data_IF_411154746501
#
_entry.id   IF_411154746501
#
_cell.length_a   1.000
_cell.length_b   1.000
_cell.length_c   1.000
_cell.angle_alpha   90.00
_cell.angle_beta   90.00
_cell.angle_gamma   90.00
#
_symmetry.space_group_name_H-M   'P 1'
#
loop_
_entity.id
_entity.type
_entity.pdbx_description
1 polymer ?
#
# COMPACT_ATOMS: atom_id res chain seq x y z
N UNK A 1 -2.90 3.47 -30.39
CA UNK A 1 -4.14 3.12 -29.47
C UNK A 1 -3.05 3.51 -28.09
N UNK A 2 -2.36 2.67 -28.09
CA UNK A 2 -1.23 3.31 -26.50
C UNK A 2 -0.79 4.33 -26.31
N UNK A 3 -0.33 5.02 -27.06
CA UNK A 3 0.58 6.19 -27.38
C UNK A 3 -0.92 7.16 -26.77
N UNK A 4 -1.65 7.20 -27.22
CA UNK A 4 -3.36 8.08 -27.05
C UNK A 4 -3.98 8.00 -25.51
N UNK A 5 -3.93 6.72 -24.87
CA UNK A 5 -4.35 6.54 -24.02
C UNK A 5 -2.67 6.82 -22.78
N UNK A 6 -1.75 6.94 -23.02
CA UNK A 6 -0.95 7.39 -22.52
C UNK A 6 -0.83 8.69 -21.94
N UNK A 7 -0.89 9.32 -23.62
CA UNK A 7 -1.21 11.08 -23.32
C UNK A 7 -2.40 11.82 -22.63
N UNK A 8 -3.33 10.51 -22.47
CA UNK A 8 -4.35 10.89 -21.97
C UNK A 8 -3.89 10.73 -20.31
N UNK A 9 -3.79 9.73 -19.90
CA UNK A 9 -3.86 9.28 -18.90
C UNK A 9 -2.62 10.57 -17.66
N UNK A 10 -1.34 11.00 -18.95
CA UNK A 10 -0.39 12.13 -18.28
C UNK A 10 -1.69 13.20 -18.14
N UNK A 11 -2.53 13.41 -19.00
CA UNK A 11 -3.47 14.77 -19.01
C UNK A 11 -3.97 14.54 -17.97
N UNK A 12 -4.51 13.59 -17.58
CA UNK A 12 -5.14 13.69 -16.14
C UNK A 12 -4.54 13.61 -15.10
N UNK A 13 -3.20 13.23 -15.16
CA UNK A 13 -2.40 12.90 -14.05
C UNK A 13 -1.79 14.72 -13.83
N UNK A 14 -1.83 15.02 -14.52
CA UNK A 14 -1.36 16.87 -14.66
C UNK A 14 -2.61 17.42 -14.05
N UNK A 15 -3.69 17.32 -14.12
CA UNK A 15 -5.00 18.05 -13.56
C UNK A 15 -4.59 18.61 -11.88
N UNK A 16 -5.04 19.42 -11.16
CA UNK A 16 -5.03 19.67 -9.64
C UNK A 16 -5.94 18.65 -9.13
N UNK A 17 -7.02 17.69 -9.99
CA UNK A 17 -7.54 17.00 -9.00
C UNK A 17 -6.96 15.43 -8.98
N UNK A 18 -6.19 15.28 -9.38
CA UNK A 18 -5.18 14.31 -9.71
C UNK A 18 -4.17 13.73 -8.14
N UNK A 19 -4.09 15.08 -7.41
CA UNK A 19 -3.57 15.16 -6.23
C UNK A 19 -4.75 14.71 -5.43
N UNK A 20 -5.76 14.91 -5.36
CA UNK A 20 -7.34 14.25 -4.57
C UNK A 20 -7.25 13.01 -4.83
N UNK A 21 -7.24 12.18 -6.24
CA UNK A 21 -7.62 10.78 -6.14
C UNK A 21 -6.37 10.44 -5.91
N UNK A 22 -4.86 10.98 -5.64
CA UNK A 22 -4.03 9.98 -4.91
C UNK A 22 -4.39 9.85 -3.72
N UNK A 23 -4.78 10.97 -2.90
CA UNK A 23 -5.18 11.12 -1.49
C UNK A 23 -6.45 9.42 -0.95
N UNK A 24 -7.03 9.76 -2.16
CA UNK A 24 -8.38 8.94 -1.92
C UNK A 24 -7.98 7.74 -2.12
N UNK A 25 -6.99 7.21 -3.24
CA UNK A 25 -6.68 6.29 -3.60
C UNK A 25 -5.64 5.77 -3.19
N UNK A 26 -4.72 6.31 -2.23
CA UNK A 26 -3.85 5.66 -1.28
C UNK A 26 -4.46 5.57 0.26
N UNK A 27 -5.68 6.39 0.40
CA UNK A 27 -6.12 6.12 1.77
C UNK A 27 -6.86 4.94 1.56
N UNK A 28 -7.66 4.38 0.26
CA UNK A 28 -8.62 2.74 -0.16
C UNK A 28 -7.68 2.05 0.01
N UNK A 29 -6.64 2.13 -0.58
CA UNK A 29 -5.37 0.97 -0.63
C UNK A 29 -4.85 1.03 0.38
N UNK A 30 -4.46 1.49 1.65
CA UNK A 30 -3.97 1.71 3.28
C UNK A 30 -5.41 0.75 3.79
N UNK A 31 -6.57 0.71 3.50
CA UNK A 31 -7.46 0.64 4.58
C UNK A 31 -8.23 -1.09 3.72
N UNK A 32 -8.48 -0.99 2.64
CA UNK A 32 -9.49 -1.98 2.40
C UNK A 32 -9.16 -2.70 1.10
N UNK A 33 -8.77 -2.38 -0.28
CA UNK A 33 -8.96 -3.01 -1.49
C UNK A 33 -7.48 -2.00 -2.16
N UNK A 34 -7.27 -3.21 -3.89
CA UNK A 34 -6.23 -3.44 -4.16
C UNK A 34 -5.55 -2.70 -5.68
N UNK A 35 -5.87 -1.71 -5.26
CA UNK A 35 -5.00 -0.56 -6.13
C UNK A 35 -4.15 0.31 -5.68
N UNK A 36 -2.45 -0.56 -6.33
CA UNK A 36 -1.52 0.65 -5.33
C UNK A 36 -0.94 2.13 -6.06
N UNK A 37 -0.69 2.74 -4.85
CA UNK A 37 -0.79 4.09 -5.12
C UNK A 37 0.04 4.84 -6.11
N UNK A 38 0.89 3.91 -6.20
CA UNK A 38 2.29 3.85 -6.93
C UNK A 38 2.09 4.01 -8.36
N UNK A 39 0.45 3.13 -9.06
CA UNK A 39 0.30 3.40 -10.23
C UNK A 39 -0.18 4.71 -10.52
N UNK A 40 -0.76 5.48 -9.40
CA UNK A 40 -1.29 7.11 -9.96
C UNK A 40 -0.04 7.63 -9.13
N UNK A 41 0.63 7.79 -8.65
CA UNK A 41 2.01 8.63 -7.65
C UNK A 41 3.24 8.71 -9.34
N UNK A 42 3.31 7.58 -9.90
CA UNK A 42 4.52 7.32 -10.47
C UNK A 42 4.35 8.23 -11.97
N UNK A 43 2.87 7.97 -12.39
CA UNK A 43 2.93 8.85 -14.01
C UNK A 43 2.57 10.38 -13.32
N UNK A 44 2.20 11.27 -12.39
CA UNK A 44 2.00 12.13 -11.98
C UNK A 44 3.58 12.44 -11.14
N UNK A 45 3.98 12.03 -10.47
CA UNK A 45 5.74 12.58 -10.43
C UNK A 45 6.45 12.50 -11.76
N UNK A 46 6.23 11.55 -12.70
CA UNK A 46 6.91 11.82 -14.06
C UNK A 46 6.60 13.00 -15.10
N UNK A 47 4.76 13.40 -14.51
CA UNK A 47 4.51 14.38 -15.80
C UNK A 47 5.12 16.00 -14.97
N UNK A 48 5.04 15.63 -13.70
CA UNK A 48 5.54 16.97 -12.86
C UNK A 48 7.07 16.73 -11.67
N UNK A 49 7.46 16.37 -12.36
CA UNK A 49 9.13 15.91 -11.13
C UNK A 49 9.23 16.96 -10.01
N UNK A 50 8.92 18.27 -10.42
CA UNK A 50 9.39 19.84 -9.45
C UNK A 50 8.16 19.17 -8.21
N UNK A 51 6.84 18.63 -8.52
CA UNK A 51 5.62 18.75 -7.73
C UNK A 51 5.79 17.12 -7.20
N UNK A 52 7.29 16.14 -7.12
CA UNK A 52 7.21 14.73 -6.79
C UNK A 52 7.19 14.66 -5.25
N UNK A 53 7.68 15.52 -4.87
CA UNK A 53 7.78 15.46 -3.02
C UNK A 53 6.05 15.79 -2.49
N UNK A 54 6.04 16.70 -3.27
CA UNK A 54 4.10 17.29 -2.79
C UNK A 54 3.89 16.04 -2.90
N UNK A 55 3.52 15.34 -4.13
CA UNK A 55 2.64 13.98 -4.40
C UNK A 55 3.19 12.82 -3.19
N UNK A 56 4.51 12.14 -2.95
CA UNK A 56 4.94 11.88 -2.01
C UNK A 56 4.41 11.88 -0.34
N UNK A 57 4.17 13.60 0.35
CA UNK A 57 3.78 13.90 1.50
C UNK A 57 2.46 13.13 1.04
N UNK A 58 1.42 13.83 0.08
CA UNK A 58 -0.11 13.23 0.40
C UNK A 58 -0.50 12.23 0.32
N UNK A 59 0.42 11.09 -0.94
CA UNK A 59 0.17 9.70 -0.85
C UNK A 59 0.62 9.27 1.08
N UNK A 60 1.77 9.36 1.70
CA UNK A 60 2.21 9.60 2.76
C UNK A 60 1.04 10.14 4.19
N UNK A 61 0.68 10.55 3.90
CA UNK A 61 -0.75 11.32 4.93
C UNK A 61 -1.77 10.76 4.51
N UNK A 62 -2.22 10.44 3.36
CA UNK A 62 -3.51 9.54 2.51
C UNK A 62 -3.33 8.10 3.30
N UNK A 63 -2.09 7.46 3.16
CA UNK A 63 -1.51 6.46 2.99
C UNK A 63 -1.84 6.03 5.16
N UNK A 64 -1.15 6.70 5.83
CA UNK A 64 -1.37 6.82 7.24
C UNK A 64 -2.50 6.71 8.04
N UNK A 65 -3.14 7.84 7.47
CA UNK A 65 -4.81 7.91 7.82
C UNK A 65 -5.72 6.76 7.16
N UNK A 66 -5.40 6.06 5.75
CA UNK A 66 -5.78 4.26 5.71
C UNK A 66 -4.96 3.53 6.58
N UNK A 67 -4.04 3.65 6.92
CA UNK A 67 -3.58 2.70 7.86
C UNK A 67 -4.18 2.43 9.46
N UNK A 68 -4.22 3.71 9.98
CA UNK A 68 -5.44 3.94 11.00
C UNK A 68 -6.52 3.52 10.67
N UNK A 69 -7.14 3.84 9.83
CA UNK A 69 -8.98 2.93 9.69
C UNK A 69 -8.18 1.60 9.19
N UNK A 70 -7.61 1.35 9.16
CA UNK A 70 -7.37 -0.50 8.93
C UNK A 70 -6.67 -1.00 10.31
N UNK A 71 -6.14 -0.30 11.10
CA UNK A 71 -5.37 -0.64 12.45
C UNK A 71 -7.10 -0.50 13.44
N UNK A 72 -8.15 0.47 13.27
CA UNK A 72 -9.12 0.89 13.91
C UNK A 72 -10.04 -0.85 13.36
N UNK A 73 -10.16 -1.08 12.22
CA UNK A 73 -10.93 -1.75 11.58
C UNK A 73 -10.65 -3.44 12.38
N UNK A 74 -9.47 -4.00 12.88
CA UNK A 74 -9.02 -4.61 13.29
C UNK A 74 -9.01 -5.00 14.73
N UNK A 75 -8.79 -3.53 15.24
CA UNK A 75 -9.23 -3.62 16.55
C UNK A 75 -10.61 -3.41 16.70
N UNK A 76 -11.70 -3.48 16.29
CA UNK A 76 -13.14 -3.25 16.55
C UNK A 76 -13.96 -4.58 16.29
N UNK A 77 -13.20 -5.18 14.76
CA UNK A 77 -13.77 -6.58 13.88
C UNK A 77 -13.07 -7.56 15.29
N UNK A 78 -11.95 -7.47 16.32
CA UNK A 78 -11.68 -8.59 17.14
C UNK A 78 -12.77 -8.75 18.24
N UNK A 79 -13.00 -7.26 18.66
CA UNK A 79 -14.35 -7.19 19.37
C UNK A 79 -15.67 -7.54 19.40
N UNK A 80 -16.07 -7.06 18.10
CA UNK A 80 -17.70 -7.82 17.51
C UNK A 80 -17.73 -8.93 16.81
N UNK A 81 -16.78 -9.63 16.10
CA UNK A 81 -16.39 -10.31 15.41
C UNK A 81 -15.54 -11.84 15.90
N UNK A 82 -14.50 -11.51 16.06
CA UNK A 82 -13.39 -12.45 16.53
C UNK A 82 -14.29 -13.04 17.84
N UNK A 83 -14.27 -12.31 18.91
CA UNK A 83 -14.45 -12.70 20.18
C UNK A 83 -15.79 -13.70 20.41
N UNK A 84 -17.24 -13.31 19.88
CA UNK A 84 -17.77 -14.68 19.48
C UNK A 84 -17.92 -15.23 19.45
N UNK A 85 -16.87 -15.27 17.80
CA UNK A 85 -16.69 -16.62 17.02
C UNK A 85 -15.52 -17.84 18.13
N UNK A 86 -14.51 -17.29 18.52
CA UNK A 86 -13.85 -17.46 19.57
C UNK A 86 -14.27 -18.35 20.73
N UNK A 87 -15.18 -17.75 21.50
CA UNK A 87 -15.67 -18.15 22.36
C UNK A 87 -16.72 -19.08 21.93
N UNK A 88 -17.39 -19.22 20.84
CA UNK A 88 -18.53 -20.39 20.57
C UNK A 88 -17.66 -21.30 20.04
N UNK A 89 -16.07 -21.53 19.21
CA UNK A 89 -15.49 -22.59 19.42
C UNK A 89 -14.54 -23.09 20.62
N UNK A 90 -14.80 -22.44 21.28
CA UNK A 90 -14.13 -22.27 22.68
C UNK A 90 -12.31 -22.37 22.96
N UNK A 91 -12.11 -21.42 21.81
CA UNK A 91 -10.34 -21.28 21.74
C UNK A 91 -10.52 -20.18 21.98
N UNK A 92 -11.25 -19.34 22.92
CA UNK A 92 -10.78 -17.91 23.10
C UNK A 92 -9.51 -17.51 23.88
N UNK A 93 -9.27 -18.60 24.86
CA UNK A 93 -7.93 -18.34 26.28
C UNK A 93 -6.95 -19.04 25.18
N UNK A 94 -6.55 -19.48 24.12
CA UNK A 94 -5.36 -19.98 23.65
C UNK A 94 -5.00 -18.91 22.58
N UNK A 95 -5.97 -18.24 22.45
CA UNK A 95 -6.24 -17.16 21.06
C UNK A 95 -5.55 -15.99 22.25
N UNK A 96 -6.64 -15.51 23.39
CA UNK A 96 -5.77 -14.59 24.02
C UNK A 96 -4.42 -14.90 24.42
N UNK A 97 -3.83 -15.95 24.85
CA UNK A 97 -2.42 -16.30 25.40
C UNK A 97 -1.65 -16.22 24.24
N UNK A 98 -1.91 -16.55 23.13
CA UNK A 98 -1.02 -16.00 21.69
C UNK A 98 -1.09 -14.76 21.44
N UNK A 99 -2.23 -14.00 21.60
CA UNK A 99 -2.25 -12.35 21.52
C UNK A 99 -1.25 -11.55 22.43
N UNK A 100 -1.08 -12.31 23.63
CA UNK A 100 -0.42 -11.69 24.56
C UNK A 100 0.97 -11.52 24.52
N UNK A 101 1.14 -12.79 23.87
CA UNK A 101 2.90 -13.08 23.30
C UNK A 101 3.09 -12.57 22.50
N UNK A 102 2.03 -11.85 20.94
CA UNK A 102 2.53 -11.03 20.32
C UNK A 102 2.66 -10.08 20.69
N UNK A 103 1.75 -9.69 21.38
CA UNK A 103 1.75 -8.07 21.95
C UNK A 103 3.18 -7.74 22.86
N UNK A 104 3.38 -9.08 23.45
CA UNK A 104 5.05 -8.95 24.05
C UNK A 104 6.11 -8.57 23.41
N UNK A 105 5.88 -9.16 21.80
CA UNK A 105 7.15 -9.42 20.72
C UNK A 105 6.37 -7.79 19.89
N UNK A 106 6.31 -6.95 20.19
CA UNK A 106 5.91 -5.77 19.46
C UNK A 106 6.47 -5.34 18.02
N UNK A 107 8.25 -6.10 18.93
CA UNK A 107 9.36 -5.57 18.19
C UNK A 107 9.24 -6.45 16.45
N UNK A 108 8.97 -7.39 16.55
CA UNK A 108 8.38 -8.36 15.34
C UNK A 108 7.30 -7.77 14.41
N UNK A 109 6.28 -7.10 14.71
CA UNK A 109 5.51 -6.50 13.93
C UNK A 109 5.98 -5.40 13.83
N UNK A 110 6.34 -4.56 14.69
CA UNK A 110 7.11 -3.23 13.93
C UNK A 110 8.27 -4.04 12.26
N UNK A 111 9.08 -4.90 13.06
CA UNK A 111 9.83 -5.33 11.87
C UNK A 111 9.06 -5.96 10.22
N UNK A 112 7.85 -6.47 10.75
CA UNK A 112 6.58 -6.76 9.73
C UNK A 112 6.11 -5.64 8.97
N UNK A 113 5.92 -4.49 9.79
CA UNK A 113 5.23 -3.34 9.39
C UNK A 113 6.44 -2.04 8.35
N UNK A 114 7.39 -2.63 8.83
CA UNK A 114 8.57 -1.57 8.34
C UNK A 114 8.97 -2.69 6.96
N UNK A 115 8.95 -3.73 7.24
CA UNK A 115 9.34 -4.36 5.92
C UNK A 115 8.53 -4.70 4.63
N UNK A 116 7.17 -4.48 5.60
CA UNK A 116 5.83 -4.60 4.17
C UNK A 116 5.90 -3.53 3.46
N UNK A 117 6.15 -2.28 4.40
CA UNK A 117 6.12 -0.84 3.75
C UNK A 117 7.33 -0.80 2.89
N UNK A 118 8.21 -1.37 3.12
CA UNK A 118 9.55 -0.58 1.84
C UNK A 118 9.65 -1.60 0.87
N UNK A 119 9.35 -3.05 1.02
CA UNK A 119 9.23 -4.58 0.30
C UNK A 119 8.01 -4.87 -0.49
N UNK A 120 6.92 -4.33 0.18
CA UNK A 120 5.73 -5.50 -0.20
C UNK A 120 5.63 -7.06 -0.20
N UNK A 121 6.83 -7.53 0.73
CA UNK A 121 6.77 -9.14 0.61
C UNK A 121 5.57 -9.58 1.43
N UNK A 122 5.17 -9.14 2.41
CA UNK A 122 3.86 -9.09 3.33
C UNK A 122 2.94 -8.14 2.53
N UNK A 123 1.48 -8.35 2.54
CA UNK A 123 0.78 -7.59 2.42
C UNK A 123 0.15 -6.76 3.15
N UNK A 124 0.75 -5.43 3.15
CA UNK A 124 0.93 -4.09 4.45
C UNK A 124 -0.59 -4.33 5.03
N UNK A 125 -1.57 -4.67 4.42
CA UNK A 125 -3.53 -4.54 5.20
C UNK A 125 -2.97 -5.78 6.41
N UNK A 126 -2.70 -6.85 6.18
CA UNK A 126 -2.53 -8.04 7.23
C UNK A 126 -1.90 -7.40 8.14
N UNK A 127 -0.65 -6.72 8.03
CA UNK A 127 0.25 -6.38 9.23
C UNK A 127 -0.93 -5.23 9.98
N UNK A 128 -0.92 -4.49 8.99
CA UNK A 128 -2.51 -3.37 10.16
C UNK A 128 -3.40 -3.60 10.74
N UNK A 129 -4.17 -5.04 9.92
CA UNK A 129 -5.53 -5.42 10.64
C UNK A 129 -4.60 -5.79 11.55
N UNK A 130 -3.68 -6.93 11.80
CA UNK A 130 -2.79 -7.57 12.86
C UNK A 130 -2.46 -7.22 13.97
N UNK A 131 -1.88 -5.64 13.74
CA UNK A 131 -1.35 -4.44 14.36
C UNK A 131 -2.80 -3.96 15.22
N UNK A 132 -4.15 -3.75 14.74
CA UNK A 132 -5.06 -3.53 15.30
C UNK A 132 -5.36 -4.38 16.49
N UNK A 133 -5.53 -5.90 15.80
CA UNK A 133 -6.38 -7.04 16.76
C UNK A 133 -5.35 -7.62 17.71
N UNK A 134 -3.87 -6.82 18.25
CA UNK A 134 -3.48 -6.89 19.06
C UNK A 134 -3.43 -6.02 19.95
N UNK A 135 -4.08 -4.73 19.60
CA UNK A 135 -4.25 -3.49 20.58
C UNK A 135 -2.44 -2.73 20.52
N UNK A 136 -1.72 -3.00 19.50
CA UNK A 136 -0.64 -2.43 19.52
C UNK A 136 -0.65 -0.57 19.84
N UNK A 137 0.52 -0.24 20.29
CA UNK A 137 0.09 1.10 20.75
C UNK A 137 -0.21 1.91 18.97
N UNK A 138 -1.25 2.91 19.22
CA UNK A 138 -1.73 3.79 17.60
C UNK A 138 -0.41 4.85 17.55
N UNK A 139 0.35 4.95 18.58
CA UNK A 139 1.48 6.36 18.17
C UNK A 139 2.98 5.28 17.55
N UNK A 140 3.40 4.06 18.06
CA UNK A 140 4.33 3.77 17.43
C UNK A 140 4.01 2.88 16.17
N UNK A 141 2.47 2.67 15.94
CA UNK A 141 2.26 2.09 14.63
C UNK A 141 2.16 3.33 13.29
N UNK A 142 1.80 4.87 13.74
CA UNK A 142 2.01 5.76 13.29
C UNK A 142 3.59 6.04 12.86
N UNK A 143 4.02 6.15 13.96
CA UNK A 143 5.62 6.66 13.54
C UNK A 143 5.72 5.56 12.48
N UNK A 144 6.28 4.50 13.04
CA UNK A 144 6.76 3.64 12.08
C UNK A 144 5.75 3.34 10.56
N UNK A 145 4.50 3.26 10.55
CA UNK A 145 3.45 3.72 9.10
C UNK A 145 4.63 5.29 8.56
N UNK A 146 4.66 6.02 9.01
CA UNK A 146 4.95 7.26 8.40
C UNK A 146 6.65 7.04 7.75
N UNK A 147 7.41 6.28 8.81
CA UNK A 147 8.67 6.47 8.07
C UNK A 147 8.77 5.25 7.27
N UNK A 148 8.32 4.17 7.69
CA UNK A 148 8.35 3.31 6.17
C UNK A 148 7.94 3.56 4.81
N UNK A 149 6.64 4.42 5.13
CA UNK A 149 5.72 4.48 4.13
C UNK A 149 6.38 5.51 3.16
N UNK A 150 6.31 7.13 4.19
CA UNK A 150 7.23 8.03 3.60
C UNK A 150 8.49 7.98 3.09
N UNK A 151 9.40 7.04 3.88
CA UNK A 151 10.91 6.75 3.07
C UNK A 151 10.78 5.97 1.67
N UNK A 152 9.85 5.10 1.56
CA UNK A 152 9.27 4.40 0.11
C UNK A 152 8.73 6.09 -0.95
N UNK A 153 7.97 6.67 -0.67
CA UNK A 153 7.28 7.34 -1.13
C UNK A 153 8.18 8.58 -1.74
N UNK A 154 9.41 8.69 -0.54
CA UNK A 154 10.13 10.11 -0.82
C UNK A 154 11.17 9.76 -1.40
N UNK A 155 11.79 8.32 -1.60
CA UNK A 155 12.54 7.59 -2.25
C UNK A 155 12.78 7.75 -3.48
N UNK A 156 11.88 7.47 -3.93
CA UNK A 156 10.86 6.95 -5.19
C UNK A 156 10.60 8.45 -5.64
N UNK A 157 9.96 9.91 -5.17
CA UNK A 157 10.25 11.17 -5.22
C UNK A 157 11.39 11.61 -5.87
N UNK A 158 12.73 11.59 -4.37
CA UNK A 158 14.14 11.97 -5.34
C UNK A 158 14.34 10.94 -6.29
N UNK A 159 14.11 10.28 -6.79
CA UNK A 159 14.16 9.24 -7.81
C UNK A 159 14.50 9.77 -9.19
N UNK A 160 12.91 9.94 -9.17
CA UNK A 160 12.35 10.27 -10.14
C UNK A 160 12.18 12.35 -10.93
N UNK A 161 12.83 13.11 -9.42
CA UNK A 161 13.09 13.84 -9.54
C UNK A 161 14.67 14.25 -9.92
N UNK A 162 15.29 13.12 -9.52
CA UNK A 162 16.79 13.35 -10.35
C UNK A 162 17.18 12.89 -11.44
N UNK A 163 16.05 11.78 -11.80
CA UNK A 163 16.11 11.05 -13.05
C UNK A 163 14.99 10.86 -14.04
N UNK A 164 14.34 11.60 -13.36
CA UNK A 164 12.89 11.79 -14.64
C UNK A 164 12.88 11.96 -15.68
N UNK A 165 13.71 12.69 -16.60
CA UNK A 165 13.54 13.00 -18.17
C UNK A 165 14.79 11.41 -18.63
N UNK A 166 15.25 10.73 -18.22
CA UNK A 166 15.75 9.31 -19.13
C UNK A 166 15.02 8.58 -18.35
N UNK A 167 14.54 8.92 -17.62
CA UNK A 167 13.32 7.52 -17.65
C UNK A 167 12.07 7.74 -18.22
N UNK A 168 11.58 9.03 -18.36
CA UNK A 168 10.52 8.79 -19.24
C UNK A 168 10.72 9.05 -20.28
N UNK A 169 11.92 9.04 -20.99
CA UNK A 169 12.16 8.76 -22.31
C UNK A 169 12.35 6.81 -22.46
N UNK A 170 12.63 6.83 -20.92
CA UNK A 170 13.07 4.86 -21.41
C UNK A 170 11.77 4.51 -21.14
N UNK A 171 11.02 5.00 -20.56
CA UNK A 171 9.20 4.54 -20.37
C UNK A 171 8.36 4.98 -22.07
N UNK A 172 8.40 6.13 -22.72
CA UNK A 172 7.94 6.38 -23.83
C UNK A 172 8.43 5.51 -24.52
N UNK A 173 9.41 4.88 -24.72
CA UNK A 173 10.01 3.90 -25.76
C UNK A 173 10.15 2.59 -25.69
N UNK A 174 9.76 2.06 -24.33
CA UNK A 174 9.53 0.55 -24.09
C UNK A 174 8.17 0.17 -23.56
N UNK A 175 7.26 1.31 -23.23
CA UNK A 175 5.94 1.34 -23.30
C UNK A 175 4.83 0.21 -23.75
N UNK A 176 4.84 0.28 -24.94
CA UNK A 176 4.50 -1.21 -25.09
C UNK A 176 4.97 -2.91 -25.02
N UNK A 177 6.16 -3.06 -24.23
CA UNK A 177 7.05 -4.36 -23.76
C UNK A 177 6.89 -4.19 -22.51
N UNK A 178 6.79 -3.02 -21.77
CA UNK A 178 6.41 -2.97 -20.33
C UNK A 178 5.07 -3.48 -20.24
N UNK A 179 3.86 -2.58 -20.79
CA UNK A 179 2.52 -3.73 -20.81
C UNK A 179 2.29 -4.63 -21.14
N UNK A 180 3.15 -5.25 -22.44
CA UNK A 180 2.99 -6.52 -22.71
C UNK A 180 3.33 -8.10 -21.42
N UNK A 181 4.45 -7.20 -20.65
CA UNK A 181 5.63 -8.37 -19.93
C UNK A 181 4.52 -7.99 -18.94
N UNK A 182 3.50 -7.04 -18.15
CA UNK A 182 2.74 -6.98 -17.21
C UNK A 182 1.50 -7.73 -17.51
N UNK A 183 1.10 -7.89 -18.40
CA UNK A 183 -0.37 -8.32 -19.54
C UNK A 183 0.40 -9.58 -19.33
N UNK A 184 1.07 -10.60 -19.84
CA UNK A 184 1.32 -11.59 -19.60
C UNK A 184 1.54 -11.92 -18.19
N UNK A 185 2.31 -11.12 -16.98
CA UNK A 185 2.08 -12.18 -16.28
C UNK A 185 1.41 -11.77 -15.08
N UNK A 186 0.28 -10.79 -15.47
CA UNK A 186 -1.21 -10.99 -15.13
C UNK A 186 -1.68 -12.12 -15.62
N UNK A 187 -1.73 -12.61 -16.84
CA UNK A 187 -2.55 -13.29 -17.49
C UNK A 187 -1.51 -14.87 -17.21
N UNK A 188 -0.65 -14.91 -16.89
CA UNK A 188 0.30 -15.85 -16.26
C UNK A 188 -0.11 -16.16 -14.72
N UNK A 189 -0.33 -15.05 -13.99
CA UNK A 189 -0.80 -15.06 -12.49
C UNK A 189 -2.44 -15.49 -12.02
N UNK A 190 -2.99 -15.47 -13.83
CA UNK A 190 -4.34 -15.81 -13.37
C UNK A 190 -4.47 -16.82 -13.48
N UNK A 191 -3.90 -17.57 -14.27
CA UNK A 191 -3.70 -19.35 -15.01
C UNK A 191 -3.32 -19.65 -13.83
N UNK A 192 -2.12 -19.24 -13.38
CA UNK A 192 -1.63 -20.13 -11.71
C UNK A 192 -2.68 -20.10 -10.73
N UNK A 193 -3.02 -19.22 -10.55
CA UNK A 193 -4.70 -18.99 -9.25
C UNK A 193 -5.49 -19.93 -9.53
N UNK A 194 -6.16 -20.12 -10.94
CA UNK A 194 -7.34 -21.04 -11.71
C UNK A 194 -6.38 -22.73 -11.42
N UNK A 195 -5.17 -22.65 -11.33
CA UNK A 195 -4.49 -24.02 -11.50
C UNK A 195 -4.30 -24.70 -10.16
N UNK A 196 -3.79 -24.01 -9.37
CA UNK A 196 -4.28 -24.22 -7.66
C UNK A 196 -5.26 -24.23 -7.03
N UNK A 197 -6.97 -23.71 -7.50
CA UNK A 197 -7.51 -23.43 -6.99
C UNK A 197 -8.69 -24.70 -7.42
N UNK A 198 -8.04 -25.27 -8.22
CA UNK A 198 -8.98 -26.63 -8.28
C UNK A 198 -8.00 -27.78 -8.37
#
# INVERSE_FOLDING_TARGET
MLRRLYDWTMSLAARKSAEVWLAVIAFVESSVFLVPADVLFLPMALAKPERSYRYALIATVASVLGGIAGWALGHYAYEAVARPVLEFYNKFEDFEQWRNTIHDQWEILLLLLVTSGLAHLPPIKVVTILAGVINMNLGVFIISAVVARGARFLLLAWLLRRYGEPIRHFVEKRLGQIVGVGAAALISLTIAYKLFAH
#
